data_IF_042285737387
#
_entry.id   IF_042285737387
#
_cell.length_a   1.000
_cell.length_b   1.000
_cell.length_c   1.000
_cell.angle_alpha   90.00
_cell.angle_beta   90.00
_cell.angle_gamma   90.00
#
_symmetry.space_group_name_H-M   'P 1'
#
loop_
_entity.id
_entity.type
_entity.pdbx_description
1 polymer ?
#
# COMPACT_ATOMS: atom_id res chain seq x y z
N UNK A 1 -17.91 -8.27 -5.15
CA UNK A 1 -16.55 -9.41 -5.46
C UNK A 1 -15.22 -8.30 -4.78
N UNK A 2 -15.10 -8.72 -3.97
CA UNK A 2 -13.27 -8.06 -3.53
C UNK A 2 -12.66 -8.49 -4.21
N UNK A 3 -11.99 -7.37 -5.04
CA UNK A 3 -10.74 -7.59 -6.16
C UNK A 3 -9.24 -8.17 -5.13
N UNK A 4 -8.83 -9.44 -5.56
CA UNK A 4 -7.65 -9.57 -4.91
C UNK A 4 -6.55 -9.81 -5.82
N UNK A 5 -5.60 -9.36 -5.69
CA UNK A 5 -3.84 -9.31 -6.37
C UNK A 5 -3.28 -10.58 -5.44
N UNK A 6 -2.85 -11.84 -6.03
CA UNK A 6 -1.39 -12.44 -5.25
C UNK A 6 -0.56 -12.05 -5.83
N UNK A 7 0.70 -11.94 -5.17
CA UNK A 7 2.03 -11.25 -5.40
C UNK A 7 3.14 -12.23 -4.68
N UNK A 8 4.12 -12.27 -5.44
CA UNK A 8 5.43 -13.15 -5.01
C UNK A 8 6.60 -12.15 -4.67
N UNK A 9 7.18 -12.56 -3.69
CA UNK A 9 8.23 -11.91 -3.18
C UNK A 9 9.56 -12.88 -3.92
N UNK A 10 10.66 -11.93 -4.05
CA UNK A 10 12.09 -12.55 -4.30
C UNK A 10 12.35 -13.49 -3.82
N UNK A 11 12.14 -13.96 -1.93
CA UNK A 11 12.40 -15.16 -1.34
C UNK A 11 11.21 -16.07 -1.78
N UNK A 12 10.20 -16.11 -3.08
CA UNK A 12 9.43 -16.92 -2.82
C UNK A 12 7.87 -16.90 -2.26
N UNK A 13 8.08 -15.80 -0.70
CA UNK A 13 6.99 -15.19 0.02
C UNK A 13 5.35 -15.15 -0.92
N UNK A 14 4.66 -15.60 -1.20
CA UNK A 14 3.06 -15.28 -1.42
C UNK A 14 2.44 -14.17 -0.68
N UNK A 15 1.63 -13.33 -1.24
CA UNK A 15 0.68 -12.55 -0.39
C UNK A 15 -0.77 -12.51 -1.33
N UNK A 16 -1.63 -12.18 -0.92
CA UNK A 16 -2.83 -12.33 -1.18
C UNK A 16 -3.53 -10.78 -0.24
N UNK A 17 -3.47 -10.11 -1.63
CA UNK A 17 -3.97 -8.52 -1.54
C UNK A 17 -5.04 -8.11 -1.81
N UNK A 18 -5.77 -6.83 -0.99
CA UNK A 18 -6.89 -6.74 -1.64
C UNK A 18 -6.78 -5.18 -1.72
N UNK A 19 -8.01 -4.43 -2.00
CA UNK A 19 -7.03 -3.23 -2.38
C UNK A 19 -7.91 -2.20 -1.21
N UNK A 20 -7.60 -1.47 -0.01
CA UNK A 20 -7.69 -0.88 0.80
C UNK A 20 -8.89 0.54 0.10
N UNK A 21 -10.26 0.45 0.77
CA UNK A 21 -11.16 1.73 0.35
C UNK A 21 -10.30 2.87 0.81
N UNK A 22 -10.63 3.83 0.07
CA UNK A 22 -9.85 5.44 0.83
C UNK A 22 -10.93 6.34 0.25
N UNK A 23 -11.49 6.84 1.12
CA UNK A 23 -12.57 7.85 1.16
C UNK A 23 -11.88 9.29 0.34
N UNK A 24 -10.93 9.38 0.54
CA UNK A 24 -10.14 10.81 -0.36
C UNK A 24 -9.65 10.88 -1.34
N UNK A 25 -9.51 11.30 -2.43
CA UNK A 25 -8.89 10.99 -4.04
C UNK A 25 -7.09 11.63 -3.67
N UNK A 26 -6.84 10.45 -3.82
CA UNK A 26 -5.36 9.73 -4.02
C UNK A 26 -5.44 9.41 -5.24
N UNK A 27 -4.18 9.59 -6.04
CA UNK A 27 -3.13 9.92 -5.31
C UNK A 27 -2.28 11.26 -4.94
N UNK A 28 -1.99 11.76 -3.84
CA UNK A 28 -1.38 12.80 -3.54
C UNK A 28 -0.42 13.29 -5.03
N UNK A 29 -0.47 14.50 -5.06
CA UNK A 29 0.43 15.27 -5.85
C UNK A 29 1.86 15.38 -5.52
N UNK A 30 1.79 14.98 -3.93
CA UNK A 30 2.76 15.46 -2.99
C UNK A 30 3.56 14.64 -3.33
N UNK A 31 5.15 13.93 -3.47
CA UNK A 31 5.68 12.59 -3.43
C UNK A 31 6.04 12.86 -1.56
N UNK A 32 6.07 14.01 -1.37
CA UNK A 32 6.50 14.05 0.00
C UNK A 32 5.16 13.42 1.18
N UNK A 33 3.45 13.69 0.89
CA UNK A 33 3.07 12.69 1.65
C UNK A 33 2.76 11.35 1.55
N UNK A 34 3.76 10.62 0.71
CA UNK A 34 3.87 8.96 0.12
C UNK A 34 5.12 8.83 1.47
N UNK A 35 5.78 9.03 1.82
CA UNK A 35 6.90 9.18 2.87
C UNK A 35 6.12 9.83 4.39
N UNK A 36 5.35 10.23 4.85
CA UNK A 36 4.72 10.44 5.97
C UNK A 36 3.53 8.75 6.46
N UNK A 37 4.02 7.86 5.19
CA UNK A 37 2.90 6.49 5.53
C UNK A 37 4.61 5.97 6.43
N UNK A 38 3.94 5.31 7.67
CA UNK A 38 5.06 4.95 8.43
C UNK A 38 5.66 3.39 8.07
N UNK A 39 6.70 3.80 6.93
CA UNK A 39 7.22 2.68 6.38
C UNK A 39 8.23 1.62 7.09
N UNK A 40 7.26 0.94 7.98
CA UNK A 40 8.43 -0.17 8.73
C UNK A 40 8.66 -1.59 7.48
N UNK A 41 9.80 -0.81 6.56
CA UNK A 41 10.06 -2.48 5.84
C UNK A 41 9.69 -3.85 5.97
N UNK A 42 9.37 -4.43 5.53
CA UNK A 42 8.53 -6.04 5.77
C UNK A 42 9.58 -6.38 5.38
N UNK A 43 10.69 -6.46 6.02
CA UNK A 43 11.72 -8.25 5.92
C UNK A 43 11.55 -8.91 4.56
N UNK A 44 12.47 -9.51 3.73
CA UNK A 44 12.08 -10.05 2.83
C UNK A 44 10.87 -10.10 2.18
N UNK A 45 9.91 -9.14 2.00
CA UNK A 45 9.20 -8.55 1.21
C UNK A 45 9.18 -8.01 0.02
N UNK A 46 10.66 -7.66 -0.75
CA UNK A 46 11.03 -7.27 -2.00
C UNK A 46 10.52 -8.10 -3.04
N UNK A 47 10.23 -7.06 -4.10
CA UNK A 47 9.24 -7.70 -5.05
C UNK A 47 10.76 -7.52 -6.59
N UNK A 48 10.49 -8.74 -7.73
CA UNK A 48 11.11 -8.08 -8.92
C UNK A 48 10.38 -6.85 -10.06
N UNK A 49 10.74 -6.08 -10.02
CA UNK A 49 10.15 -5.03 -11.08
C UNK A 49 8.97 -5.37 -12.00
N UNK A 50 8.02 -6.48 -12.23
CA UNK A 50 7.31 -7.33 -12.83
C UNK A 50 6.32 -7.32 -11.65
N UNK A 51 6.43 -7.57 -10.61
CA UNK A 51 5.49 -8.21 -9.64
C UNK A 51 5.02 -6.29 -9.14
N UNK A 52 6.71 -5.32 -8.94
CA UNK A 52 5.83 -4.36 -8.70
C UNK A 52 5.14 -3.53 -9.29
N UNK A 53 5.40 -3.85 -10.89
CA UNK A 53 4.66 -3.14 -11.89
C UNK A 53 3.26 -3.79 -11.74
N UNK A 54 2.93 -5.23 -11.62
CA UNK A 54 2.02 -5.44 -11.66
C UNK A 54 0.74 -5.30 -10.32
N UNK A 55 1.44 -4.60 -8.92
CA UNK A 55 1.22 -4.15 -7.90
C UNK A 55 0.64 -2.93 -8.10
N UNK A 56 1.80 -2.34 -8.37
CA UNK A 56 1.24 -0.77 -9.15
C UNK A 56 0.40 -0.56 -10.13
N UNK A 57 -0.20 -1.42 -11.09
CA UNK A 57 -1.52 -1.45 -12.07
C UNK A 57 -3.00 -1.85 -11.11
N UNK A 58 -2.34 -2.64 -10.27
CA UNK A 58 -3.40 -3.04 -9.49
C UNK A 58 -3.85 -1.76 -8.73
N UNK A 59 -2.72 -1.26 -7.77
CA UNK A 59 -3.37 0.07 -7.19
C UNK A 59 -4.23 1.40 -7.87
N UNK A 60 -3.30 1.72 -8.80
CA UNK A 60 -3.90 2.40 -10.08
C UNK A 60 -5.78 2.39 -10.43
N UNK A 61 -5.42 1.05 -10.82
CA UNK A 61 -6.88 0.05 -11.22
C UNK A 61 -7.76 0.15 -10.15
N UNK A 62 -7.84 0.40 -8.75
CA UNK A 62 -8.74 0.44 -7.75
C UNK A 62 -8.66 1.21 -6.87
N UNK A 63 -7.92 2.85 -7.58
CA UNK A 63 -7.73 4.29 -7.06
C UNK A 63 -7.50 4.05 -5.27
N UNK A 64 -6.39 3.46 -5.11
CA UNK A 64 -6.12 3.11 -4.07
C UNK A 64 -4.36 3.10 -3.65
N UNK A 65 -3.71 3.39 -2.57
CA UNK A 65 -2.60 3.58 -2.36
C UNK A 65 -1.51 2.44 -1.15
N UNK A 66 -2.70 1.88 -0.66
CA UNK A 66 -2.86 0.85 0.04
C UNK A 66 -3.38 -0.60 -0.12
N UNK A 67 -3.09 -1.55 0.22
CA UNK A 67 -3.62 -2.67 0.28
C UNK A 67 -3.75 -3.63 1.23
N UNK A 68 -4.54 -4.91 1.65
CA UNK A 68 -4.01 -5.49 2.97
C UNK A 68 -4.60 -7.08 2.97
N UNK A 69 -4.23 -8.00 3.41
CA UNK A 69 -4.10 -9.40 3.54
C UNK A 69 -5.13 -9.73 4.48
N UNK A 70 -5.79 -8.77 4.84
CA UNK A 70 -6.65 -9.15 6.09
C UNK A 70 -6.33 -9.08 7.56
N UNK A 71 -5.00 -9.12 8.28
CA UNK A 71 -3.98 -8.80 9.28
C UNK A 71 -3.06 -7.74 9.47
N UNK A 72 -3.09 -7.18 7.91
CA UNK A 72 -2.41 -6.03 7.92
C UNK A 72 -1.93 -5.13 6.58
N UNK A 73 -2.00 -3.69 7.18
CA UNK A 73 -2.13 -2.72 5.63
C UNK A 73 -0.64 -3.02 4.98
N UNK A 74 -0.57 -2.96 3.62
CA UNK A 74 0.64 -2.29 2.76
C UNK A 74 0.64 -1.43 1.96
N UNK A 75 2.04 -0.92 1.59
CA UNK A 75 1.32 0.07 0.48
C UNK A 75 3.08 -0.44 -0.57
N UNK A 76 2.89 0.47 -1.67
CA UNK A 76 4.29 -0.53 -2.37
C UNK A 76 5.43 0.73 -2.74
N UNK A 77 6.15 0.35 -2.19
CA UNK A 77 7.45 0.80 -2.18
C UNK A 77 8.91 0.78 -3.62
N UNK A 78 9.65 1.10 -3.26
CA UNK A 78 10.70 0.64 -5.09
C UNK A 78 11.42 -0.73 -4.50
N UNK A 79 11.28 -1.32 -3.42
CA UNK A 79 11.94 -2.12 -3.09
C UNK A 79 10.87 -3.14 -2.65
N UNK A 80 9.92 -2.98 -2.62
CA UNK A 80 8.53 -3.97 -2.08
C UNK A 80 7.18 -3.82 -1.42
N UNK A 81 7.11 -4.77 -0.54
CA UNK A 81 6.24 -3.87 0.38
C UNK A 81 6.35 -2.95 1.86
N UNK A 82 5.87 -2.27 2.27
CA UNK A 82 6.07 -1.76 3.36
C UNK A 82 4.65 -1.77 4.21
N UNK A 83 4.54 -1.70 5.38
CA UNK A 83 3.61 -1.61 6.41
C UNK A 83 3.32 0.17 6.13
N UNK A 84 1.91 0.28 6.46
CA UNK A 84 1.42 1.27 5.87
C UNK A 84 -0.12 1.52 7.21
N UNK A 85 -0.22 2.66 7.75
CA UNK A 85 -1.49 2.76 7.84
C UNK A 85 -2.65 3.97 6.90
N UNK A 86 -3.20 3.15 6.10
CA UNK A 86 -4.19 3.80 5.39
C UNK A 86 -5.06 4.95 5.48
N UNK A 87 -5.50 5.11 6.70
CA UNK A 87 -6.43 6.00 7.57
C UNK A 87 -5.60 7.28 8.02
N UNK A 88 -4.20 7.31 8.28
CA UNK A 88 -3.38 8.09 9.06
C UNK A 88 -3.78 9.71 8.11
N UNK A 89 -4.24 10.05 7.00
CA UNK A 89 -4.57 11.32 6.89
C UNK A 89 -6.20 11.65 7.22
N UNK A 90 -6.82 10.76 7.10
CA UNK A 90 -7.99 10.46 7.35
C UNK A 90 -8.23 11.15 9.67
N UNK A 91 -7.29 10.24 9.40
CA UNK A 91 -7.49 10.75 11.39
C UNK A 91 -6.95 12.48 11.70
N UNK A 92 -5.92 12.90 10.72
CA UNK A 92 -5.20 14.70 10.79
C UNK A 92 -6.43 14.80 10.54
N UNK A 93 -7.25 14.88 9.38
CA UNK A 93 -8.52 15.68 9.23
C UNK A 93 -9.68 15.84 10.19
N UNK A 94 -9.59 14.72 11.07
CA UNK A 94 -10.71 14.71 12.22
C UNK A 94 -10.69 15.19 13.56
N UNK A 95 -8.99 15.32 13.60
CA UNK A 95 -8.90 16.28 15.10
C UNK A 95 -7.34 16.22 15.27
N UNK A 96 -6.46 17.43 14.63
CA UNK A 96 -5.25 17.89 15.13
C UNK A 96 -5.28 18.94 15.62
N UNK A 97 -5.95 19.41 17.01
CA UNK A 97 -5.23 20.09 18.76
C UNK A 97 -4.11 19.66 18.60
N UNK A 98 -3.36 20.43 18.54
CA UNK A 98 -2.18 19.86 19.25
C UNK A 98 -1.51 20.34 20.77
#
# INVERSE_FOLDING_TARGET
MTAIIQVTTCKGVQYSLQPVAMELPLPSADPQDFWDFWLETVEDANFSRAESNRLLQFLVKHKTDAVTDGSAYYTLTRAGLARCDPFYREKRQQGGVA
#
